data_IF_058815793172
#
_entry.id   IF_058815793172
#
_cell.length_a   1.000
_cell.length_b   1.000
_cell.length_c   1.000
_cell.angle_alpha   90.00
_cell.angle_beta   90.00
_cell.angle_gamma   90.00
#
_symmetry.space_group_name_H-M   'P 1'
#
loop_
_entity.id
_entity.type
_entity.pdbx_description
1 polymer ?
#
# COMPACT_ATOMS: atom_id res chain seq x y z
N UNK A 1 42.48 61.17 28.04
CA UNK A 1 41.95 62.14 28.76
C UNK A 1 40.11 62.15 28.58
N UNK A 2 39.31 60.88 28.99
CA UNK A 2 38.05 60.94 29.23
C UNK A 2 37.29 60.35 28.03
N UNK A 3 37.03 58.76 28.38
CA UNK A 3 35.31 58.40 28.42
C UNK A 3 34.66 58.36 27.14
N UNK A 4 33.97 57.81 26.83
CA UNK A 4 33.32 56.39 27.43
C UNK A 4 32.29 56.03 26.03
N UNK A 5 31.66 55.24 26.57
CA UNK A 5 30.36 54.45 25.69
C UNK A 5 30.34 53.48 24.75
N UNK A 6 29.83 52.16 25.16
CA UNK A 6 29.69 51.51 24.49
C UNK A 6 28.06 51.30 24.08
N UNK A 7 27.48 51.34 22.72
CA UNK A 7 26.40 50.73 22.91
C UNK A 7 26.25 49.79 21.75
N UNK A 8 25.98 48.16 22.05
CA UNK A 8 25.74 46.76 21.59
C UNK A 8 23.83 47.28 21.40
N UNK A 9 23.70 46.87 19.91
CA UNK A 9 22.17 47.03 19.54
C UNK A 9 22.33 45.45 19.51
N UNK A 10 21.24 45.24 20.62
CA UNK A 10 20.34 43.96 20.73
C UNK A 10 19.30 44.02 19.35
N UNK A 11 20.05 42.97 18.60
CA UNK A 11 18.70 42.60 17.64
C UNK A 11 18.21 41.25 18.00
N UNK A 12 17.10 41.44 19.59
CA UNK A 12 16.19 40.77 19.56
C UNK A 12 15.31 40.00 18.42
N UNK A 13 15.83 39.30 17.78
CA UNK A 13 15.14 38.19 16.75
C UNK A 13 13.95 37.16 17.77
N UNK A 14 12.60 37.77 17.66
CA UNK A 14 12.15 36.67 18.08
C UNK A 14 11.05 35.48 16.97
N UNK A 15 12.07 34.53 17.25
CA UNK A 15 11.27 32.92 16.88
C UNK A 15 10.38 33.33 16.98
N UNK A 16 9.40 33.12 15.57
CA UNK A 16 7.88 32.82 15.68
C UNK A 16 8.17 31.53 15.31
N UNK A 17 7.58 30.75 16.74
CA UNK A 17 7.22 29.06 16.64
C UNK A 17 5.98 29.19 15.79
N UNK A 18 5.89 29.21 14.35
CA UNK A 18 4.52 28.53 13.87
C UNK A 18 4.24 26.92 13.39
N UNK A 19 3.72 26.80 14.38
CA UNK A 19 3.12 25.65 14.35
C UNK A 19 2.16 25.25 13.42
N UNK A 20 3.36 24.70 11.70
CA UNK A 20 2.45 24.51 11.14
C UNK A 20 1.97 23.35 11.19
N UNK A 21 0.06 23.16 11.53
CA UNK A 21 -0.96 22.25 12.10
C UNK A 21 -0.35 21.58 10.29
N UNK A 22 0.24 20.46 9.75
CA UNK A 22 0.02 20.09 8.78
C UNK A 22 -1.50 18.86 8.61
N UNK A 23 -2.07 19.32 8.28
CA UNK A 23 -3.56 18.70 7.96
C UNK A 23 -3.17 18.05 7.01
N UNK A 24 -2.59 16.91 7.61
CA UNK A 24 -2.34 15.65 6.51
C UNK A 24 -3.83 15.22 6.05
N UNK A 25 -4.26 15.56 4.68
CA UNK A 25 -5.21 15.07 4.12
C UNK A 25 -5.03 13.45 4.13
N UNK A 26 -6.29 12.93 4.08
CA UNK A 26 -6.54 11.55 4.52
C UNK A 26 -5.69 11.20 2.98
N UNK A 27 -4.43 9.76 3.18
CA UNK A 27 -3.55 9.96 1.99
C UNK A 27 -4.85 9.01 1.34
N UNK A 28 -5.51 9.39 -0.19
CA UNK A 28 -6.24 8.90 -1.18
C UNK A 28 -5.26 7.32 -1.21
N UNK A 29 -6.86 6.79 -0.75
CA UNK A 29 -6.09 5.19 -0.92
C UNK A 29 -4.98 4.49 -2.20
N UNK A 30 -3.93 4.49 -2.25
CA UNK A 30 -3.15 4.21 -4.11
C UNK A 30 -3.68 2.93 -4.64
N UNK A 31 -3.72 2.61 -5.21
CA UNK A 31 -4.53 1.48 -6.12
C UNK A 31 -4.22 0.45 -7.16
N UNK A 32 -3.86 -0.37 -7.18
CA UNK A 32 -3.32 -0.47 -8.52
C UNK A 32 -4.18 -1.75 -9.73
N UNK A 33 -4.81 -1.97 -10.51
CA UNK A 33 -5.49 -2.94 -10.83
C UNK A 33 -4.41 -3.80 -12.23
N UNK A 34 -5.01 -5.20 -12.09
CA UNK A 34 -4.04 -5.49 -13.49
C UNK A 34 -4.98 -7.35 -13.76
N UNK A 35 -4.31 -7.78 -15.04
CA UNK A 35 -4.93 -9.24 -15.52
C UNK A 35 -4.06 -10.13 -15.10
N UNK A 36 -4.28 -10.87 -13.68
CA UNK A 36 -3.75 -12.11 -13.47
C UNK A 36 -3.87 -13.16 -14.21
N UNK A 37 -3.35 -13.61 -15.30
CA UNK A 37 -2.96 -15.01 -15.94
C UNK A 37 -3.48 -16.18 -14.89
N UNK A 38 -3.75 -16.99 -15.54
CA UNK A 38 -4.32 -18.70 -14.82
C UNK A 38 -3.20 -19.22 -15.35
N UNK A 39 -2.88 -20.10 -14.64
CA UNK A 39 -1.61 -21.54 -15.00
C UNK A 39 -2.25 -22.13 -15.74
N UNK A 40 -3.47 -22.34 -16.04
CA UNK A 40 -3.86 -23.21 -17.04
C UNK A 40 -4.80 -22.68 -17.80
N UNK A 41 -4.18 -21.20 -18.34
CA UNK A 41 -5.25 -20.35 -18.76
C UNK A 41 -6.53 -19.51 -17.99
N UNK A 42 -6.92 -18.73 -18.48
CA UNK A 42 -8.12 -17.61 -18.36
C UNK A 42 -7.21 -16.40 -17.98
N UNK A 43 -7.92 -15.06 -17.59
CA UNK A 43 -7.25 -14.19 -16.71
C UNK A 43 -8.71 -14.11 -15.73
N UNK A 44 -8.31 -13.11 -14.34
CA UNK A 44 -8.89 -12.29 -13.55
C UNK A 44 -8.50 -11.14 -13.24
N UNK A 45 -9.43 -9.80 -13.88
CA UNK A 45 -9.32 -8.48 -13.85
C UNK A 45 -9.03 -8.55 -12.13
N UNK A 46 -7.88 -8.15 -11.38
CA UNK A 46 -7.86 -7.81 -10.05
C UNK A 46 -6.70 -6.39 -10.14
N UNK A 47 -7.99 -5.93 -8.60
CA UNK A 47 -7.74 -4.56 -8.03
C UNK A 47 -7.28 -4.91 -6.70
N UNK A 48 -6.17 -3.98 -6.43
CA UNK A 48 -5.99 -3.91 -4.95
C UNK A 48 -5.34 -2.15 -4.85
N UNK A 49 -5.81 -1.85 -3.45
CA UNK A 49 -5.42 -0.49 -2.72
C UNK A 49 -4.70 -1.02 -1.67
N UNK A 50 -4.00 0.06 -0.87
CA UNK A 50 -3.12 0.06 0.03
C UNK A 50 -3.07 2.01 0.62
N UNK A 51 -3.38 1.96 1.97
CA UNK A 51 -3.38 3.24 2.78
C UNK A 51 -2.05 3.05 3.66
N UNK A 52 -0.75 3.90 3.92
CA UNK A 52 0.06 3.52 4.78
C UNK A 52 -0.55 4.79 6.08
N UNK A 53 -0.88 4.32 7.04
CA UNK A 53 -1.14 4.36 8.75
C UNK A 53 0.00 5.10 9.57
N UNK A 54 1.29 4.78 9.30
CA UNK A 54 2.18 5.08 10.03
C UNK A 54 3.29 4.33 10.41
N UNK A 55 2.97 2.95 10.02
CA UNK A 55 4.06 1.72 10.56
C UNK A 55 3.82 0.99 8.86
N UNK A 56 2.49 0.52 8.45
CA UNK A 56 2.41 -0.36 7.59
C UNK A 56 1.30 -0.03 6.93
N UNK A 57 0.91 -0.97 5.98
CA UNK A 57 -0.38 -0.67 4.81
C UNK A 57 -1.93 -1.31 4.94
N UNK A 58 -2.72 -0.59 5.20
CA UNK A 58 -4.47 -1.32 5.36
C UNK A 58 -4.43 -1.03 4.18
N UNK A 59 -5.46 -2.31 3.46
CA UNK A 59 -5.85 -2.52 2.45
C UNK A 59 -7.12 -3.15 1.93
N UNK A 60 -7.17 -3.31 0.71
CA UNK A 60 -8.57 -4.39 -0.24
C UNK A 60 -8.33 -4.94 -1.85
N UNK A 61 -8.65 -6.02 -1.76
CA UNK A 61 -8.52 -6.32 -3.41
C UNK A 61 -9.96 -6.92 -3.60
N UNK A 62 -10.00 -6.54 -4.88
CA UNK A 62 -11.29 -7.49 -5.55
C UNK A 62 -11.55 -7.22 -7.15
N UNK A 63 -12.86 -8.16 -7.65
CA UNK A 63 -11.66 -7.86 -9.14
C UNK A 63 -12.91 -7.15 -9.77
N UNK A 64 -12.28 -6.47 -10.76
CA UNK A 64 -12.85 -5.68 -11.58
C UNK A 64 -13.62 -5.56 -12.85
N UNK A 65 -14.02 -6.86 -13.22
CA UNK A 65 -14.95 -7.21 -14.49
C UNK A 65 -14.94 -9.12 -13.94
N UNK A 66 -15.34 -9.51 -15.46
CA UNK A 66 -15.82 -10.89 -15.36
C UNK A 66 -14.65 -11.89 -15.14
N UNK A 67 -14.60 -13.22 -14.58
CA UNK A 67 -13.03 -13.97 -14.25
C UNK A 67 -13.64 -14.74 -15.72
N UNK A 68 -12.68 -15.13 -16.28
CA UNK A 68 -12.46 -16.39 -17.26
C UNK A 68 -11.87 -17.04 -16.64
N UNK A 69 -11.22 -17.83 -15.45
CA UNK A 69 -10.39 -18.62 -14.65
C UNK A 69 -11.82 -19.67 -14.96
N UNK A 70 -10.50 -20.89 -15.34
CA UNK A 70 -11.40 -22.61 -14.71
C UNK A 70 -11.94 -22.32 -13.43
N UNK A 71 -13.04 -23.08 -13.33
CA UNK A 71 -13.26 -23.90 -11.82
C UNK A 71 -12.47 -24.13 -10.49
N UNK A 72 -11.61 -24.68 -10.75
CA UNK A 72 -10.76 -25.32 -10.49
C UNK A 72 -8.93 -24.57 -10.02
N UNK A 73 -9.34 -23.20 -10.26
CA UNK A 73 -8.40 -22.48 -10.54
C UNK A 73 -8.66 -21.34 -8.84
N UNK A 74 -7.89 -21.22 -8.50
CA UNK A 74 -7.84 -19.85 -6.50
C UNK A 74 -7.05 -19.09 -6.59
N UNK A 75 -7.30 -18.35 -5.89
CA UNK A 75 -6.41 -17.16 -5.12
C UNK A 75 -5.26 -17.44 -4.21
N UNK A 76 -3.77 -17.46 -4.50
CA UNK A 76 -3.22 -17.48 -3.80
C UNK A 76 -2.78 -15.79 -2.99
N UNK A 77 -2.47 -15.34 -1.95
CA UNK A 77 -2.08 -14.64 -1.35
C UNK A 77 -1.02 -14.33 -0.67
N UNK A 78 0.31 -13.24 -0.44
CA UNK A 78 1.32 -13.45 0.10
C UNK A 78 1.43 -12.16 0.97
N UNK A 79 1.30 -12.17 2.36
CA UNK A 79 1.45 -10.99 3.23
C UNK A 79 2.76 -11.44 3.81
N UNK A 80 3.60 -10.50 3.75
CA UNK A 80 4.93 -10.30 4.62
C UNK A 80 5.94 -11.66 4.54
N UNK A 81 5.59 -12.76 3.66
CA UNK A 81 6.45 -14.04 3.06
C UNK A 81 4.84 -15.16 3.85
N UNK A 82 3.96 -15.06 4.28
CA UNK A 82 3.07 -16.05 4.21
C UNK A 82 2.38 -15.85 3.53
N UNK A 83 2.25 -17.64 2.83
CA UNK A 83 1.06 -17.73 1.77
C UNK A 83 -0.03 -18.33 2.32
N UNK A 84 -1.27 -17.50 2.13
CA UNK A 84 -2.73 -18.37 2.42
C UNK A 84 -3.78 -18.09 0.95
N UNK A 85 -4.56 -19.12 0.81
CA UNK A 85 -5.05 -18.99 0.09
C UNK A 85 -6.51 -18.14 1.02
N UNK A 86 -7.07 -17.12 -0.54
CA UNK A 86 -7.94 -15.74 -0.18
C UNK A 86 -9.21 -16.48 -1.34
N UNK A 87 -9.88 -15.66 -1.32
CA UNK A 87 -11.04 -15.56 -1.94
C UNK A 87 -10.41 -14.09 -2.86
N UNK A 88 -11.49 -13.95 -3.97
CA UNK A 88 -11.14 -12.98 -4.81
C UNK A 88 -11.50 -11.61 -4.94
N UNK A 89 -11.41 -11.24 -3.61
CA UNK A 89 -12.29 -10.13 -2.75
C UNK A 89 -12.32 -10.62 -1.25
N UNK A 90 -11.36 -9.08 -0.59
CA UNK A 90 -11.79 -8.88 0.95
C UNK A 90 -10.60 -7.78 1.22
N UNK A 91 -10.00 -7.66 2.53
CA UNK A 91 -9.28 -6.63 3.05
C UNK A 91 -7.56 -7.21 4.01
N UNK A 92 -6.65 -6.20 4.01
CA UNK A 92 -5.78 -7.09 4.73
C UNK A 92 -5.55 -5.39 5.95
N UNK A 93 -4.68 -5.51 6.61
CA UNK A 93 -4.48 -4.66 8.02
C UNK A 93 -2.92 -5.19 8.46
N UNK A 94 -2.39 -4.29 8.67
CA UNK A 94 -1.18 -4.34 9.44
C UNK A 94 0.36 -5.53 8.36
N UNK A 95 0.07 -4.57 7.16
CA UNK A 95 0.99 -5.97 6.23
C UNK A 95 1.85 -4.72 5.40
N UNK A 96 3.28 -4.75 5.22
CA UNK A 96 4.29 -4.29 4.63
C UNK A 96 4.50 -4.62 2.91
N UNK A 97 4.12 -5.73 2.95
CA UNK A 97 3.98 -6.01 1.51
C UNK A 97 3.23 -7.59 1.21
N UNK A 98 2.37 -7.13 0.50
CA UNK A 98 1.33 -8.27 -0.61
C UNK A 98 1.40 -8.06 -1.80
N UNK A 99 0.95 -9.39 -2.41
CA UNK A 99 1.07 -10.26 -3.50
C UNK A 99 -0.03 -11.22 -3.93
N UNK A 100 -0.07 -11.32 -4.71
CA UNK A 100 -1.21 -12.31 -5.62
C UNK A 100 -0.85 -13.15 -6.57
N UNK A 101 -1.20 -14.78 -6.73
CA UNK A 101 -1.30 -15.25 -7.74
C UNK A 101 -1.90 -15.55 -7.89
N UNK A 102 -2.21 -16.99 -9.17
CA UNK A 102 -3.13 -17.73 -9.26
C UNK A 102 -2.91 -19.17 -9.08
N UNK A 103 -3.16 -19.87 -9.01
CA UNK A 103 -3.12 -21.40 -9.15
C UNK A 103 -4.48 -22.52 -9.08
N UNK A 104 -3.57 -23.75 -9.48
CA UNK A 104 -4.55 -24.54 -10.32
C UNK A 104 -5.05 -25.85 -9.31
N UNK A 105 -6.13 -26.59 -8.52
CA UNK A 105 -6.16 -27.42 -8.23
C UNK A 105 -5.61 -29.22 -8.64
N UNK A 106 -5.39 -28.67 -9.89
CA UNK A 106 -5.88 -30.51 -11.00
C UNK A 106 -4.61 -30.21 -11.25
N UNK A 107 -3.33 -29.37 -11.71
CA UNK A 107 -2.10 -29.33 -11.83
C UNK A 107 -1.42 -28.76 -11.39
N UNK A 108 -1.87 -28.75 -9.87
CA UNK A 108 -1.19 -28.26 -8.51
C UNK A 108 0.15 -26.87 -9.37
N UNK A 109 -0.07 -26.24 -10.16
CA UNK A 109 0.71 -25.18 -11.12
C UNK A 109 0.11 -23.89 -10.55
N UNK A 110 1.15 -22.83 -10.48
CA UNK A 110 1.13 -21.67 -9.93
C UNK A 110 1.40 -20.29 -11.22
N UNK A 111 1.01 -19.56 -11.35
CA UNK A 111 1.26 -18.08 -11.97
C UNK A 111 2.79 -17.52 -10.91
N UNK A 112 3.27 -16.35 -11.62
CA UNK A 112 4.13 -15.62 -11.08
C UNK A 112 3.48 -15.06 -9.93
N UNK A 113 4.07 -14.02 -8.60
CA UNK A 113 3.69 -13.52 -7.98
C UNK A 113 3.17 -11.92 -8.82
N UNK A 114 2.36 -11.61 -8.14
CA UNK A 114 1.52 -9.92 -8.50
C UNK A 114 1.77 -9.04 -7.82
#
# INVERSE_FOLDING_TARGET
MLLDVAKKIGITVATIAGASVLLASPASAAQQCGDLQGPEGGNLPLCKSWVWDGNDYDGKWWTNGPSALPSHTYLQRREDGVVKTSNYSGSYSDVSKISFRLCDSLTRRCSGWW
#
